data_IF_760102812572
#
_entry.id   IF_760102812572
#
_cell.length_a   1.000
_cell.length_b   1.000
_cell.length_c   1.000
_cell.angle_alpha   90.00
_cell.angle_beta   90.00
_cell.angle_gamma   90.00
#
_symmetry.space_group_name_H-M   'P 1'
#
loop_
_entity.id
_entity.type
_entity.pdbx_description
1 polymer ?
#
# COMPACT_ATOMS: atom_id res chain seq x y z
N UNK A 1 -17.00 4.95 -28.41
CA UNK A 1 -15.71 4.81 -27.65
C UNK A 1 -15.81 5.71 -26.34
N UNK A 2 -15.52 4.39 -25.25
CA UNK A 2 -15.45 5.21 -23.75
C UNK A 2 -14.29 6.15 -23.47
N UNK A 3 -14.52 7.44 -23.50
CA UNK A 3 -13.21 8.57 -23.23
C UNK A 3 -12.63 8.46 -21.93
N UNK A 4 -11.64 7.88 -21.70
CA UNK A 4 -11.09 7.86 -20.53
C UNK A 4 -10.63 9.33 -20.45
N UNK A 5 -10.98 9.73 -19.29
CA UNK A 5 -10.54 11.01 -18.85
C UNK A 5 -9.43 11.06 -17.19
N UNK A 6 -8.43 11.45 -17.56
CA UNK A 6 -7.59 11.76 -16.04
C UNK A 6 -7.79 12.90 -15.78
N UNK A 7 -8.44 13.22 -14.85
CA UNK A 7 -8.04 14.87 -13.55
C UNK A 7 -7.25 14.78 -12.55
N UNK A 8 -6.06 15.29 -13.02
CA UNK A 8 -4.85 15.43 -11.89
C UNK A 8 -5.33 16.69 -11.33
N UNK A 9 -4.70 17.04 -10.05
CA UNK A 9 -4.99 17.99 -8.94
C UNK A 9 -6.52 18.47 -9.01
N UNK A 10 -7.20 17.81 -9.03
CA UNK A 10 -8.32 17.68 -8.90
C UNK A 10 -8.73 17.97 -7.60
N UNK A 11 -9.96 18.81 -7.10
CA UNK A 11 -10.44 20.21 -5.97
C UNK A 11 -11.85 19.00 -5.31
N UNK A 12 -11.79 18.03 -5.14
CA UNK A 12 -13.10 17.30 -5.43
C UNK A 12 -13.98 18.38 -3.96
N UNK A 13 -14.73 18.87 -4.11
CA UNK A 13 -15.55 19.89 -3.03
C UNK A 13 -17.07 18.95 -2.62
N UNK A 14 -17.48 18.06 -3.43
CA UNK A 14 -18.86 17.58 -2.87
C UNK A 14 -19.22 16.29 -4.10
N UNK A 15 -19.63 15.28 -3.36
CA UNK A 15 -20.12 13.81 -4.18
C UNK A 15 -21.63 13.94 -3.48
N UNK A 16 -22.55 14.10 -3.66
CA UNK A 16 -24.00 13.48 -3.59
C UNK A 16 -24.51 12.70 -4.83
N UNK A 17 -25.95 12.75 -4.79
CA UNK A 17 -27.36 12.41 -5.82
C UNK A 17 -28.09 13.64 -5.98
N UNK A 18 -27.80 13.51 -7.58
CA UNK A 18 -28.90 13.96 -7.86
C UNK A 18 -30.38 13.83 -7.34
N UNK A 19 -31.10 14.54 -7.22
CA UNK A 19 -32.01 14.17 -6.48
C UNK A 19 -33.62 13.82 -7.49
N UNK A 20 -33.61 14.11 -8.60
CA UNK A 20 -34.56 13.39 -9.70
C UNK A 20 -33.89 12.32 -10.42
N UNK A 21 -32.30 12.29 -11.11
CA UNK A 21 -32.18 10.90 -11.99
C UNK A 21 -31.19 10.18 -10.67
N UNK A 22 -31.11 10.32 -9.64
CA UNK A 22 -30.40 9.60 -8.51
C UNK A 22 -28.78 9.26 -9.23
N UNK A 23 -28.35 10.17 -10.48
CA UNK A 23 -27.02 10.24 -10.78
C UNK A 23 -26.22 10.77 -9.96
N UNK A 24 -25.08 9.87 -9.86
CA UNK A 24 -23.77 10.39 -9.17
C UNK A 24 -23.23 11.86 -9.73
N UNK A 25 -23.32 12.81 -8.88
CA UNK A 25 -22.72 14.69 -9.16
C UNK A 25 -20.96 14.59 -8.08
N UNK A 26 -20.32 14.61 -8.80
CA UNK A 26 -19.11 15.44 -8.10
C UNK A 26 -18.85 16.79 -8.65
N UNK A 27 -18.98 17.42 -7.57
CA UNK A 27 -18.13 18.92 -7.95
C UNK A 27 -16.71 19.01 -7.49
N UNK A 28 -16.03 19.23 -8.61
CA UNK A 28 -14.57 19.89 -8.85
C UNK A 28 -14.52 20.98 -8.72
N UNK A 29 -13.84 21.56 -7.94
CA UNK A 29 -13.41 23.19 -7.89
C UNK A 29 -12.55 23.68 -9.39
N UNK A 30 -11.58 22.48 -9.74
CA UNK A 30 -10.88 22.88 -10.62
C UNK A 30 -10.92 22.80 -12.20
N UNK A 31 -11.61 21.40 -12.28
CA UNK A 31 -12.63 20.49 -13.13
C UNK A 31 -13.92 20.75 -14.01
N UNK A 32 -14.40 21.34 -12.69
CA UNK A 32 -15.94 21.45 -12.83
C UNK A 32 -16.92 20.28 -12.28
N UNK A 33 -18.53 20.55 -12.45
CA UNK A 33 -18.97 19.62 -11.99
C UNK A 33 -19.21 18.79 -13.12
N UNK A 34 -19.27 17.02 -12.64
CA UNK A 34 -20.23 16.05 -13.79
C UNK A 34 -21.00 14.91 -13.47
N UNK A 35 -21.64 14.82 -13.50
CA UNK A 35 -22.52 13.46 -13.32
C UNK A 35 -22.20 11.83 -13.82
N UNK A 36 -22.16 10.87 -13.23
CA UNK A 36 -21.86 9.63 -13.33
C UNK A 36 -22.99 8.70 -12.56
N UNK A 37 -22.75 7.45 -13.08
CA UNK A 37 -24.04 5.81 -13.02
C UNK A 37 -23.52 5.72 -11.56
N UNK A 38 -22.18 5.64 -11.84
CA UNK A 38 -21.45 4.83 -10.62
C UNK A 38 -20.22 5.55 -10.42
N UNK A 39 -19.87 5.30 -8.80
CA UNK A 39 -18.59 5.97 -7.99
C UNK A 39 -17.80 4.72 -7.64
N UNK A 40 -16.63 4.63 -7.91
CA UNK A 40 -15.65 4.07 -7.22
C UNK A 40 -14.79 4.73 -6.21
N UNK A 41 -14.61 4.49 -5.13
CA UNK A 41 -13.71 5.55 -4.10
C UNK A 41 -12.62 4.32 -4.75
N UNK A 42 -10.95 4.66 -4.44
CA UNK A 42 -9.89 3.79 -4.56
C UNK A 42 -8.79 4.64 -3.62
N UNK A 43 -9.21 5.59 -2.44
CA UNK A 43 -7.96 6.06 -1.78
C UNK A 43 -7.45 5.02 -0.37
N UNK A 44 -6.93 5.86 0.12
CA UNK A 44 -6.22 4.81 1.62
C UNK A 44 -8.09 4.99 2.21
N UNK A 45 -7.89 4.27 3.60
CA UNK A 45 -9.19 4.14 4.49
C UNK A 45 -9.25 5.33 4.82
N UNK A 46 -8.15 6.43 5.23
CA UNK A 46 -9.45 7.81 6.22
C UNK A 46 -9.71 8.49 5.37
N UNK A 47 -8.68 8.58 3.93
CA UNK A 47 -9.72 9.51 2.99
C UNK A 47 -11.22 8.95 2.60
N UNK A 48 -11.06 8.08 2.18
CA UNK A 48 -12.44 7.35 2.12
C UNK A 48 -13.73 7.32 2.52
N UNK A 49 -12.81 6.59 4.11
CA UNK A 49 -14.24 7.42 5.33
C UNK A 49 -14.72 8.60 5.87
N UNK A 50 -14.08 9.56 4.77
CA UNK A 50 -13.50 11.55 4.77
C UNK A 50 -15.07 11.89 3.59
N UNK A 51 -14.34 11.20 2.33
CA UNK A 51 -15.26 11.40 1.37
C UNK A 51 -16.86 10.40 1.18
N UNK A 52 -16.88 9.08 2.25
CA UNK A 52 -17.94 8.49 2.27
C UNK A 52 -18.86 8.96 3.60
N UNK A 53 -18.65 10.00 4.36
CA UNK A 53 -19.14 10.29 5.58
C UNK A 53 -20.87 10.74 5.12
N UNK A 54 -21.38 11.45 4.09
CA UNK A 54 -22.13 11.94 3.99
C UNK A 54 -22.83 11.33 2.62
N UNK A 55 -22.15 10.65 2.19
CA UNK A 55 -23.00 9.51 1.13
C UNK A 55 -23.27 7.69 1.51
N UNK A 56 -22.29 7.49 2.52
CA UNK A 56 -22.55 5.98 2.64
C UNK A 56 -22.12 6.28 4.31
N UNK A 57 -22.95 6.75 5.39
CA UNK A 57 -22.27 7.04 6.92
C UNK A 57 -22.29 5.91 7.34
N UNK A 58 -22.78 4.60 7.04
CA UNK A 58 -22.41 3.21 7.58
C UNK A 58 -20.88 2.67 7.25
N UNK A 59 -20.68 2.96 5.67
CA UNK A 59 -19.63 2.26 5.37
C UNK A 59 -18.46 3.23 5.70
N UNK A 60 -18.77 4.75 5.67
CA UNK A 60 -17.52 5.76 6.47
C UNK A 60 -16.91 5.56 8.27
N UNK A 61 -17.94 5.23 8.95
CA UNK A 61 -17.94 4.33 10.33
C UNK A 61 -17.00 3.07 10.28
N UNK A 62 -17.71 2.32 9.27
CA UNK A 62 -16.43 0.55 9.34
C UNK A 62 -15.10 1.05 8.66
N UNK A 63 -15.35 1.80 7.83
CA UNK A 63 -13.75 2.34 6.88
C UNK A 63 -12.51 2.88 7.84
N UNK A 64 -13.83 3.93 8.88
CA UNK A 64 -12.68 4.66 9.64
C UNK A 64 -11.99 4.40 10.90
N UNK A 65 -12.49 2.61 10.94
CA UNK A 65 -11.72 2.11 11.99
C UNK A 65 -10.48 1.31 11.81
N UNK A 66 -9.61 1.72 10.27
CA UNK A 66 -8.58 1.25 10.18
C UNK A 66 -7.62 1.88 10.65
N UNK A 67 -7.16 1.26 11.52
CA UNK A 67 -5.36 1.71 12.51
C UNK A 67 -4.58 2.15 11.46
N UNK A 68 -3.70 2.94 11.53
CA UNK A 68 -2.86 3.43 10.65
C UNK A 68 -1.38 3.38 11.45
N UNK A 69 -0.38 3.47 10.54
CA UNK A 69 1.28 3.32 11.42
C UNK A 69 1.58 4.64 10.23
N UNK A 70 2.31 5.74 10.94
CA UNK A 70 3.47 6.61 10.22
C UNK A 70 4.85 5.84 9.91
N UNK A 71 5.29 5.92 8.72
CA UNK A 71 6.55 5.65 7.98
C UNK A 71 7.13 6.67 7.54
N UNK A 72 8.29 7.49 8.35
CA UNK A 72 8.99 7.59 7.12
C UNK A 72 9.87 7.42 6.16
N UNK A 73 10.05 8.15 5.08
CA UNK A 73 11.06 7.72 4.15
C UNK A 73 12.19 8.78 3.98
N UNK A 74 13.32 8.49 3.76
CA UNK A 74 14.23 9.34 3.60
C UNK A 74 14.84 9.07 1.77
N UNK A 75 15.29 9.81 0.87
CA UNK A 75 15.68 9.29 0.38
C UNK A 75 17.41 10.51 0.18
N UNK A 76 18.43 9.59 0.18
CA UNK A 76 19.78 10.12 0.65
C UNK A 76 21.24 9.92 -0.30
N UNK A 77 21.81 10.31 0.06
CA UNK A 77 23.34 10.22 -0.38
C UNK A 77 24.23 9.18 0.58
N UNK A 78 23.76 9.70 2.00
CA UNK A 78 24.65 9.17 2.87
C UNK A 78 25.18 8.02 3.64
N UNK A 79 26.10 7.28 2.94
CA UNK A 79 26.60 5.66 3.03
C UNK A 79 26.75 5.97 5.03
N UNK A 80 26.16 6.30 5.93
CA UNK A 80 26.54 6.07 7.02
C UNK A 80 25.24 5.61 7.85
N UNK A 81 24.04 4.80 6.74
CA UNK A 81 23.59 3.96 6.73
C UNK A 81 23.12 2.70 6.24
N UNK A 82 25.02 2.47 5.62
CA UNK A 82 24.85 1.01 5.20
C UNK A 82 25.66 0.09 6.48
N UNK A 83 26.10 -0.84 6.36
CA UNK A 83 27.16 -1.45 6.97
C UNK A 83 28.40 -0.84 6.57
N UNK A 84 29.21 -0.29 7.77
CA UNK A 84 30.63 0.60 7.29
C UNK A 84 31.53 -0.15 6.95
N UNK A 85 31.70 -2.07 6.58
CA UNK A 85 32.36 -2.50 5.43
C UNK A 85 31.26 -2.72 4.34
N UNK A 86 31.91 -2.15 3.37
CA UNK A 86 31.38 -2.11 1.59
C UNK A 86 31.31 -3.59 1.06
N UNK A 87 31.82 -4.30 1.75
CA UNK A 87 32.19 -5.79 1.08
C UNK A 87 30.75 -6.54 1.46
N UNK A 88 29.84 -5.93 2.94
CA UNK A 88 28.86 -6.50 3.25
C UNK A 88 27.59 -5.69 2.74
N UNK A 89 27.67 -4.44 1.76
CA UNK A 89 26.90 -3.98 1.31
C UNK A 89 26.06 -5.18 0.50
N UNK A 90 24.02 -4.66 0.94
CA UNK A 90 23.57 -5.66 0.54
C UNK A 90 22.32 -4.49 -0.14
N UNK A 91 21.89 -5.37 -1.29
CA UNK A 91 20.65 -4.30 -2.08
C UNK A 91 19.71 -3.75 -0.74
N UNK A 92 19.54 -4.43 0.33
CA UNK A 92 18.56 -4.46 1.30
C UNK A 92 19.23 -4.40 2.65
N UNK A 93 19.17 -3.04 3.37
CA UNK A 93 20.03 -3.69 4.43
C UNK A 93 19.20 -3.13 6.46
N UNK A 94 19.23 -3.51 7.18
CA UNK A 94 18.41 -4.11 7.93
C UNK A 94 19.48 -3.58 9.46
N UNK A 95 18.47 -2.48 10.08
CA UNK A 95 19.28 -2.31 11.22
C UNK A 95 18.18 -2.46 12.60
N UNK A 96 18.25 -2.89 14.01
CA UNK A 96 17.49 -3.06 14.79
C UNK A 96 18.25 -2.35 16.22
N UNK A 97 17.61 -1.91 16.57
CA UNK A 97 18.30 -1.60 18.12
C UNK A 97 17.47 -1.78 19.04
N UNK A 98 18.05 -2.73 20.23
CA UNK A 98 17.05 -3.40 21.17
C UNK A 98 17.36 -2.33 22.44
N UNK A 99 16.47 -1.54 23.36
CA UNK A 99 17.13 -0.56 24.40
C UNK A 99 16.50 -2.33 25.78
N UNK A 100 18.03 -2.15 26.39
CA UNK A 100 17.72 -3.29 27.06
C UNK A 100 16.46 -2.82 28.36
N UNK A 101 15.94 -3.77 28.86
CA UNK A 101 15.24 -3.53 30.09
C UNK A 101 13.40 -2.77 29.84
N UNK A 102 13.21 -2.32 28.29
CA UNK A 102 12.30 -2.50 27.73
C UNK A 102 11.25 -3.62 26.74
N UNK A 103 10.42 -3.99 27.05
CA UNK A 103 9.73 -5.47 26.73
C UNK A 103 9.44 -5.39 25.46
N UNK A 104 9.12 -3.93 24.88
CA UNK A 104 8.24 -3.55 24.07
C UNK A 104 8.65 -2.90 22.90
N UNK A 105 9.50 -2.38 22.77
CA UNK A 105 10.04 -1.29 21.48
C UNK A 105 11.54 -1.66 20.83
N UNK A 106 11.62 -2.78 19.66
CA UNK A 106 12.75 -3.24 19.11
C UNK A 106 12.17 -1.77 18.06
N UNK A 107 12.94 -0.84 17.49
CA UNK A 107 13.11 0.70 16.33
C UNK A 107 13.88 -0.06 15.24
N UNK A 108 13.13 -0.25 13.93
CA UNK A 108 13.94 -1.08 13.31
C UNK A 108 14.05 -0.09 11.79
N UNK A 109 15.09 0.22 11.37
CA UNK A 109 15.32 0.95 10.16
C UNK A 109 15.59 -0.25 8.90
N UNK A 110 15.54 0.54 7.94
CA UNK A 110 15.81 -0.96 6.70
C UNK A 110 16.00 0.47 5.38
N UNK A 111 17.68 0.18 5.15
CA UNK A 111 18.02 1.35 4.05
C UNK A 111 18.18 0.23 2.58
N UNK A 112 17.29 0.31 1.76
CA UNK A 112 17.84 0.17 0.24
C UNK A 112 18.60 0.68 -0.63
N UNK A 113 19.20 0.09 -1.29
CA UNK A 113 20.71 0.37 -2.16
C UNK A 113 20.40 0.68 -3.30
N UNK A 114 19.93 1.74 -4.21
CA UNK A 114 19.21 1.97 -5.34
C UNK A 114 19.66 2.01 -6.28
N UNK A 115 21.28 2.30 -6.29
CA UNK A 115 21.87 1.44 -6.98
C UNK A 115 22.00 0.12 -7.78
N UNK A 116 22.28 -1.00 -6.08
CA UNK A 116 21.95 -2.11 -6.45
C UNK A 116 20.59 -2.56 -7.02
N UNK A 117 19.59 -1.87 -6.55
CA UNK A 117 18.05 -2.32 -6.62
C UNK A 117 17.75 -1.71 -8.36
N UNK A 118 18.59 -0.96 -9.00
CA UNK A 118 17.74 -0.52 -10.08
C UNK A 118 19.47 0.13 -10.93
N UNK A 119 19.21 -0.10 -12.11
CA UNK A 119 20.27 0.34 -13.42
C UNK A 119 20.19 1.53 -13.37
N UNK A 120 20.62 2.30 -12.26
CA UNK A 120 21.14 3.60 -12.39
C UNK A 120 22.04 3.77 -12.76
N UNK A 121 22.32 5.23 -13.70
CA UNK A 121 23.92 5.09 -14.39
C UNK A 121 24.84 5.90 -13.34
N UNK A 122 24.78 6.27 -12.23
CA UNK A 122 25.22 7.26 -11.69
C UNK A 122 25.89 6.53 -10.51
N UNK A 123 27.50 7.50 -11.05
CA UNK A 123 28.87 6.95 -9.86
C UNK A 123 28.28 7.74 -8.29
N UNK A 124 27.18 8.23 -8.30
CA UNK A 124 26.66 8.66 -6.83
C UNK A 124 25.81 7.62 -5.96
N UNK A 125 26.37 7.04 -4.90
CA UNK A 125 25.37 5.94 -4.38
C UNK A 125 24.23 6.80 -3.56
N UNK A 126 23.18 6.28 -4.13
CA UNK A 126 21.67 6.38 -3.43
C UNK A 126 21.05 5.71 -2.50
N UNK A 127 20.21 5.84 -1.51
CA UNK A 127 19.86 5.15 -0.44
C UNK A 127 18.87 5.66 -0.16
N UNK A 128 17.59 4.85 0.24
CA UNK A 128 16.47 5.17 0.61
C UNK A 128 16.13 4.26 2.19
N UNK A 129 15.82 5.01 3.06
CA UNK A 129 16.20 4.32 4.18
C UNK A 129 14.71 5.16 5.02
N UNK A 130 13.98 3.82 5.46
CA UNK A 130 12.70 3.64 6.30
C UNK A 130 13.17 3.98 8.03
N UNK A 131 12.17 5.18 8.39
CA UNK A 131 11.92 4.69 9.88
C UNK A 131 13.38 5.20 10.74
N UNK A 132 14.45 6.15 9.87
CA UNK A 132 15.62 5.88 10.23
C UNK A 132 15.40 6.39 12.02
N UNK A 133 16.76 5.67 11.98
CA UNK A 133 17.31 5.68 13.61
C UNK A 133 18.13 6.67 14.19
N UNK A 134 18.71 7.55 12.87
CA UNK A 134 19.28 8.63 12.89
C UNK A 134 18.81 9.60 12.01
N UNK A 135 19.37 10.82 12.10
CA UNK A 135 19.15 12.23 11.06
C UNK A 135 20.30 11.96 9.97
N UNK A 136 20.35 11.70 8.80
CA UNK A 136 21.47 11.64 7.89
C UNK A 136 21.88 13.12 7.94
N UNK A 137 23.34 13.29 7.55
CA UNK A 137 24.11 14.42 7.33
C UNK A 137 23.73 15.88 6.75
N UNK A 138 23.95 16.18 7.27
CA UNK A 138 23.29 18.11 6.73
C UNK A 138 23.99 18.16 5.27
N UNK A 139 23.01 17.77 4.35
CA UNK A 139 23.47 17.89 3.19
C UNK A 139 23.30 16.71 1.81
N UNK A 140 22.83 16.03 2.85
CA UNK A 140 23.26 14.25 1.80
C UNK A 140 21.22 14.14 1.46
N UNK A 141 20.49 14.88 2.21
CA UNK A 141 19.05 14.32 2.00
C UNK A 141 19.21 15.13 0.80
N UNK A 142 18.16 14.04 0.08
CA UNK A 142 17.12 14.33 -1.37
C UNK A 142 15.92 14.77 -1.02
N UNK A 143 15.39 13.77 -0.62
CA UNK A 143 13.65 14.38 -0.33
C UNK A 143 13.06 13.20 0.80
N UNK A 144 12.43 13.77 1.31
CA UNK A 144 11.57 13.09 2.25
C UNK A 144 10.37 12.92 1.89
N UNK A 145 9.48 11.70 2.61
CA UNK A 145 8.16 11.34 2.55
C UNK A 145 7.92 10.79 4.13
N UNK A 146 6.35 10.77 4.15
CA UNK A 146 5.79 10.70 5.05
C UNK A 146 4.51 9.28 4.60
N UNK A 147 4.64 8.42 5.00
CA UNK A 147 3.13 7.29 4.70
C UNK A 147 2.02 6.80 5.82
N UNK A 148 0.92 6.77 5.50
CA UNK A 148 0.03 5.92 6.46
C UNK A 148 0.07 4.49 5.72
N UNK A 149 0.06 3.48 7.09
CA UNK A 149 0.24 2.14 6.78
C UNK A 149 -0.89 1.72 7.32
N UNK A 150 -2.00 1.03 6.77
CA UNK A 150 -2.99 0.13 7.78
C UNK A 150 -2.49 -0.86 8.29
N UNK A 151 -2.93 -0.75 9.23
CA UNK A 151 -2.57 -2.11 10.46
C UNK A 151 -3.64 -3.13 9.60
N UNK A 152 -3.39 -4.24 10.17
CA UNK A 152 -4.04 -5.71 10.13
C UNK A 152 -4.61 -6.00 11.68
N UNK A 153 -5.95 -5.64 12.18
CA UNK A 153 -6.33 -6.04 12.98
C UNK A 153 -7.88 -6.85 13.12
N UNK A 154 -8.22 -7.32 14.19
CA UNK A 154 -9.94 -8.22 14.43
C UNK A 154 -10.49 -7.12 13.64
N UNK A 155 -10.73 -6.08 13.84
CA UNK A 155 -11.37 -4.86 13.53
C UNK A 155 -11.67 -4.96 11.99
N UNK A 156 -10.36 -4.98 11.33
CA UNK A 156 -10.12 -4.81 9.81
C UNK A 156 -10.72 -5.99 9.95
N UNK A 157 -10.81 -7.30 10.25
CA UNK A 157 -11.51 -8.68 10.04
C UNK A 157 -12.69 -8.39 9.48
N UNK A 158 -13.78 -8.03 10.09
CA UNK A 158 -14.92 -7.54 10.69
C UNK A 158 -15.51 -6.91 9.62
N UNK A 159 -14.46 -5.89 9.07
CA UNK A 159 -14.82 -4.49 8.13
C UNK A 159 -14.80 -5.28 6.74
N UNK A 160 -14.20 -6.19 6.79
CA UNK A 160 -14.23 -6.89 5.08
C UNK A 160 -15.40 -7.35 4.67
N UNK A 161 -16.38 -8.22 5.76
CA UNK A 161 -17.86 -8.52 5.52
C UNK A 161 -18.73 -7.24 5.03
N UNK A 162 -18.69 -6.09 6.06
CA UNK A 162 -19.17 -5.09 5.61
C UNK A 162 -18.85 -4.03 4.21
N UNK A 163 -17.59 -4.20 3.81
CA UNK A 163 -16.92 -3.81 2.43
C UNK A 163 -17.55 -4.37 1.41
N UNK A 164 -17.69 -5.60 1.50
CA UNK A 164 -18.44 -6.78 0.78
C UNK A 164 -19.65 -6.53 0.70
N UNK A 165 -20.18 -6.57 1.57
CA UNK A 165 -21.90 -6.72 1.66
C UNK A 165 -22.39 -4.96 0.85
N UNK A 166 -21.74 -4.23 1.25
CA UNK A 166 -21.48 -2.58 0.40
C UNK A 166 -21.56 -2.62 -1.63
N UNK A 167 -20.51 -3.50 -2.17
CA UNK A 167 -20.09 -3.40 -3.48
C UNK A 167 -21.34 -2.97 -4.16
N UNK A 168 -21.49 -1.95 -4.23
CA UNK A 168 -22.50 -1.93 -6.00
C UNK A 168 -23.57 -1.42 -5.82
N UNK A 169 -24.44 -1.46 -4.26
CA UNK A 169 -25.65 -0.52 -3.25
C UNK A 169 -25.19 0.41 -3.89
N UNK A 170 -26.40 0.52 -4.88
CA UNK A 170 -26.76 2.28 -5.12
C UNK A 170 -25.59 2.76 -6.32
N UNK A 171 -24.89 2.02 -6.83
CA UNK A 171 -23.23 2.40 -7.64
C UNK A 171 -22.55 2.52 -6.78
N UNK A 172 -22.57 2.49 -6.11
CA UNK A 172 -21.34 3.05 -4.96
C UNK A 172 -20.41 1.49 -5.06
N UNK A 173 -19.17 1.94 -5.38
CA UNK A 173 -17.86 0.85 -5.04
C UNK A 173 -16.74 1.53 -3.98
N UNK A 174 -16.52 0.24 -3.89
CA UNK A 174 -15.03 0.91 -2.36
C UNK A 174 -13.76 -0.15 -2.85
N UNK A 175 -12.39 0.22 -3.45
CA UNK A 175 -11.88 -0.64 -3.53
C UNK A 175 -10.30 0.07 -2.65
N UNK A 176 -9.64 -0.98 -2.72
CA UNK A 176 -7.85 -0.45 -2.26
C UNK A 176 -7.07 -1.44 -1.35
N UNK A 177 -6.14 -1.53 -1.12
CA UNK A 177 -5.42 -2.93 -0.26
C UNK A 177 -5.91 -3.25 0.58
N UNK A 178 -6.66 -2.47 1.36
CA UNK A 178 -7.23 -2.88 2.88
C UNK A 178 -8.63 -3.27 2.60
N UNK A 179 -9.04 -3.45 1.33
CA UNK A 179 -10.47 -3.97 1.37
C UNK A 179 -10.44 -5.34 0.85
N UNK A 180 -9.19 -6.14 1.17
CA UNK A 180 -8.91 -7.41 0.99
C UNK A 180 -8.17 -8.15 1.87
N UNK A 181 -7.98 -9.53 2.38
CA UNK A 181 -7.53 -10.12 3.79
C UNK A 181 -6.03 -10.48 3.35
N UNK A 182 -5.54 -10.05 4.58
CA UNK A 182 -4.02 -10.26 4.56
C UNK A 182 -3.21 -9.04 4.33
N UNK A 183 -1.88 -8.79 4.56
CA UNK A 183 -1.12 -7.71 4.59
C UNK A 183 -1.76 -7.12 3.12
N UNK A 184 -1.92 -5.35 3.20
CA UNK A 184 -2.48 -4.59 2.74
C UNK A 184 -1.01 -4.49 1.97
N UNK A 185 -0.94 -5.49 0.39
CA UNK A 185 0.02 -4.63 -0.38
C UNK A 185 -0.57 -4.27 -1.59
N UNK A 186 0.47 -3.83 -2.81
CA UNK A 186 0.07 -3.36 -4.14
C UNK A 186 -0.68 -4.92 -5.07
N UNK A 187 -0.49 -6.05 -4.74
CA UNK A 187 -1.78 -6.85 -5.61
C UNK A 187 -3.03 -7.02 -4.92
N UNK A 188 -3.08 -6.41 -3.52
CA UNK A 188 -3.87 -6.92 -2.67
C UNK A 188 -5.10 -5.21 -3.83
N UNK A 189 -4.47 -4.02 -3.81
CA UNK A 189 -5.00 -2.96 -4.16
C UNK A 189 -5.46 -3.09 -6.12
N UNK A 190 -4.41 -3.83 -6.43
CA UNK A 190 -4.70 -3.88 -8.06
C UNK A 190 -6.09 -5.27 -8.15
N UNK A 191 -6.00 -6.43 -7.40
CA UNK A 191 -7.01 -7.53 -7.14
C UNK A 191 -8.43 -6.63 -6.62
N UNK A 192 -8.35 -6.03 -5.65
CA UNK A 192 -9.42 -5.34 -5.03
C UNK A 192 -9.93 -4.22 -6.83
N UNK A 193 -9.48 -3.84 -7.12
CA UNK A 193 -10.12 -2.84 -8.75
C UNK A 193 -9.97 -3.55 -9.43
N UNK A 194 -9.73 -4.66 -9.75
CA UNK A 194 -10.02 -5.65 -10.65
C UNK A 194 -11.66 -6.06 -10.68
N UNK A 195 -11.35 -6.66 -8.79
CA UNK A 195 -12.91 -7.50 -8.55
C UNK A 195 -13.88 -6.32 -8.95
N UNK A 196 -13.82 -4.54 -8.70
CA UNK A 196 -14.94 -3.95 -8.95
C UNK A 196 -14.83 -3.78 -10.13
N UNK A 197 -13.92 -3.39 -11.32
CA UNK A 197 -14.07 -3.31 -12.48
C UNK A 197 -15.08 -4.77 -13.12
N UNK A 198 -14.70 -6.25 -12.75
CA UNK A 198 -15.19 -7.34 -13.15
C UNK A 198 -16.84 -7.36 -13.10
N UNK A 199 -16.96 -6.93 -11.48
CA UNK A 199 -18.56 -6.50 -11.38
C UNK A 199 -19.26 -6.05 -12.15
N UNK A 200 -18.55 -4.45 -12.32
CA UNK A 200 -19.27 -3.39 -12.59
C UNK A 200 -19.72 -3.51 -14.08
N UNK A 201 -18.55 -4.13 -14.91
CA UNK A 201 -18.54 -4.14 -16.23
C UNK A 201 -19.73 -5.60 -17.24
N UNK A 202 -19.59 -6.55 -15.88
CA UNK A 202 -19.62 -8.13 -16.13
C UNK A 202 -18.84 -8.93 -17.13
N UNK A 203 -17.65 -8.79 -17.30
CA UNK A 203 -16.74 -9.28 -18.41
C UNK A 203 -15.49 -9.24 -16.75
N UNK A 204 -15.28 -11.02 -16.50
CA UNK A 204 -14.05 -11.56 -16.10
C UNK A 204 -12.55 -11.28 -17.02
N UNK A 205 -11.25 -11.28 -16.19
CA UNK A 205 -10.08 -11.09 -16.38
C UNK A 205 -9.66 -11.74 -17.63
N UNK A 206 -8.73 -11.58 -18.94
CA UNK A 206 -8.49 -12.79 -19.51
C UNK A 206 -7.73 -13.66 -19.11
N UNK A 207 -7.06 -13.22 -18.21
CA UNK A 207 -5.93 -14.84 -17.48
C UNK A 207 -6.32 -15.40 -16.35
N UNK A 208 -6.12 -15.90 -16.18
CA UNK A 208 -6.51 -17.05 -14.97
C UNK A 208 -5.07 -16.51 -13.51
N UNK A 209 -5.68 -16.74 -12.34
CA UNK A 209 -4.98 -16.52 -11.36
C UNK A 209 -4.32 -17.67 -10.57
N UNK A 210 -3.58 -18.43 -11.45
CA UNK A 210 -3.28 -19.55 -10.38
C UNK A 210 -2.62 -19.57 -8.79
N UNK A 211 -3.18 -18.40 -8.44
CA UNK A 211 -2.76 -18.08 -6.65
C UNK A 211 -3.89 -18.61 -6.05
N UNK A 212 -5.02 -19.28 -6.38
CA UNK A 212 -6.01 -19.89 -5.54
C UNK A 212 -5.19 -21.00 -5.14
N UNK A 213 -3.86 -21.03 -4.74
CA UNK A 213 -3.84 -22.51 -3.73
C UNK A 213 -4.39 -21.40 -1.92
N UNK A 214 -5.73 -22.17 -2.23
CA UNK A 214 -5.96 -22.55 -0.30
C UNK A 214 -4.17 -22.14 0.46
N UNK A 215 -3.63 -21.03 0.86
CA UNK A 215 -2.97 -20.98 1.70
C UNK A 215 -3.38 -21.73 2.77
N UNK A 216 -2.74 -22.62 2.94
CA UNK A 216 -2.75 -23.64 3.99
C UNK A 216 -2.46 -22.84 5.39
N UNK A 217 -3.41 -22.97 6.82
CA UNK A 217 -2.72 -22.57 7.93
C UNK A 217 -1.31 -21.54 8.28
N UNK A 218 -1.03 -20.92 8.66
CA UNK A 218 -0.12 -19.82 8.77
C UNK A 218 1.32 -20.31 8.83
N UNK A 219 1.57 -21.73 9.29
CA UNK A 219 2.93 -22.61 9.89
C UNK A 219 3.47 -22.35 8.33
N UNK A 220 2.89 -22.70 7.11
CA UNK A 220 4.34 -22.91 5.96
C UNK A 220 4.64 -21.66 5.06
N UNK A 221 4.02 -20.41 5.43
CA UNK A 221 4.57 -19.49 4.33
C UNK A 221 5.71 -18.60 4.61
N UNK A 222 6.70 -19.39 5.45
CA UNK A 222 8.04 -18.62 5.78
C UNK A 222 9.21 -19.39 4.92
N UNK A 223 9.29 -20.55 4.30
CA UNK A 223 9.93 -20.91 3.48
C UNK A 223 10.31 -20.82 1.82
N UNK A 224 9.04 -19.50 1.75
CA UNK A 224 9.05 -19.64 0.09
C UNK A 224 9.56 -18.39 -0.33
N UNK A 225 9.72 -17.45 -0.02
CA UNK A 225 10.55 -15.83 0.18
C UNK A 225 11.79 -15.50 -0.50
N UNK A 226 12.29 -16.73 0.00
CA UNK A 226 13.73 -17.13 0.16
C UNK A 226 14.32 -17.10 -1.69
N UNK A 227 13.43 -17.74 -2.04
CA UNK A 227 14.09 -18.60 -3.30
C UNK A 227 13.79 -17.58 -4.56
N UNK A 228 12.81 -17.12 -4.84
CA UNK A 228 12.30 -16.07 -6.00
C UNK A 228 13.32 -14.43 -6.42
N UNK A 229 13.64 -14.37 -5.07
CA UNK A 229 14.56 -13.09 -5.70
C UNK A 229 15.90 -12.84 -6.35
N UNK A 230 16.11 -14.27 -6.06
CA UNK A 230 17.73 -14.35 -6.89
C UNK A 230 17.84 -14.76 -8.10
N UNK A 231 16.47 -14.33 -9.19
CA UNK A 231 16.33 -15.05 -10.52
C UNK A 231 16.25 -14.10 -11.65
N UNK A 232 15.88 -12.83 -11.02
CA UNK A 232 15.49 -11.72 -12.45
C UNK A 232 16.58 -10.57 -12.27
N UNK A 233 17.92 -10.75 -12.57
CA UNK A 233 18.59 -9.90 -12.38
C UNK A 233 19.87 -9.26 -13.96
N UNK A 234 18.53 -10.04 -15.14
CA UNK A 234 19.02 -9.69 -16.10
C UNK A 234 18.50 -9.58 -16.81
N UNK A 235 17.87 -8.04 -17.36
CA UNK A 235 18.14 -7.28 -18.50
C UNK A 235 17.67 -5.94 -18.05
N UNK A 236 17.95 -4.79 -19.36
CA UNK A 236 17.13 -3.50 -19.86
C UNK A 236 18.10 -1.84 -19.52
N UNK A 237 18.24 -1.86 -20.16
CA UNK A 237 19.25 -0.28 -20.15
C UNK A 237 18.82 0.89 -20.27
N UNK A 238 18.79 2.42 -19.77
CA UNK A 238 18.75 3.38 -20.38
C UNK A 238 17.34 4.76 -19.49
N UNK A 239 18.29 5.60 -19.30
CA UNK A 239 17.74 6.94 -18.95
C UNK A 239 17.07 7.14 -17.64
N UNK A 240 17.49 7.78 -16.52
CA UNK A 240 18.38 8.72 -15.94
C UNK A 240 17.59 9.42 -15.29
N UNK A 241 18.23 9.44 -13.75
CA UNK A 241 17.33 10.54 -12.63
C UNK A 241 16.52 10.69 -12.33
N UNK A 242 15.70 11.59 -13.34
CA UNK A 242 14.02 11.70 -13.37
C UNK A 242 12.87 10.05 -12.51
N UNK A 243 13.39 9.63 -12.80
CA UNK A 243 13.01 7.67 -12.69
C UNK A 243 13.44 7.45 -11.15
N UNK A 244 14.70 8.30 -10.66
CA UNK A 244 14.69 8.08 -9.32
C UNK A 244 13.85 7.97 -7.97
N UNK A 245 13.24 9.88 -8.40
CA UNK A 245 12.28 10.03 -7.19
C UNK A 245 10.94 9.48 -7.55
N UNK A 246 10.55 9.26 -8.87
CA UNK A 246 9.23 8.66 -9.00
C UNK A 246 9.29 6.87 -8.36
N UNK A 247 10.25 6.08 -9.01
CA UNK A 247 10.53 4.65 -8.12
C UNK A 247 10.55 4.96 -6.62
N UNK A 248 11.83 5.65 -5.89
CA UNK A 248 11.16 5.90 -4.14
C UNK A 248 9.44 6.17 -3.75
N UNK A 249 8.81 6.75 -4.64
CA UNK A 249 7.54 6.62 -4.35
C UNK A 249 7.01 5.47 -4.96
N UNK A 250 7.29 4.83 -5.58
CA UNK A 250 6.37 3.38 -6.42
C UNK A 250 7.46 2.49 -5.33
N UNK A 251 8.13 2.28 -5.02
CA UNK A 251 9.16 0.93 -4.16
C UNK A 251 9.14 1.49 -2.54
N UNK A 252 8.47 2.43 -2.05
CA UNK A 252 8.26 2.68 -0.51
C UNK A 252 6.97 2.10 -0.83
N UNK A 253 6.11 2.43 -1.68
CA UNK A 253 4.35 1.34 -1.64
C UNK A 253 4.87 -0.27 -2.01
N UNK A 254 6.03 -0.70 -2.33
CA UNK A 254 6.27 -2.19 -2.31
C UNK A 254 6.90 -2.73 -0.98
N UNK A 255 7.46 -2.26 -0.25
CA UNK A 255 8.29 -2.76 0.84
C UNK A 255 7.84 -2.74 2.24
N UNK A 256 6.72 -2.81 1.75
CA UNK A 256 5.73 -3.00 3.40
C UNK A 256 6.39 -4.46 3.66
N UNK A 257 7.18 -5.15 4.00
CA UNK A 257 6.85 -6.73 4.15
C UNK A 257 7.82 -7.33 5.56
N UNK A 258 7.54 -6.03 6.64
CA UNK A 258 8.17 -6.64 8.13
C UNK A 258 7.41 -6.13 9.16
N UNK A 259 6.18 -6.52 9.34
CA UNK A 259 5.68 -6.36 10.68
C UNK A 259 5.07 -7.13 10.92
N UNK A 260 5.31 -8.02 12.10
CA UNK A 260 5.22 -9.17 12.71
C UNK A 260 5.10 -8.12 14.25
N UNK A 261 3.59 -7.69 14.82
CA UNK A 261 3.47 -8.52 16.53
C UNK A 261 2.65 -9.65 17.12
N UNK A 262 3.61 -10.10 17.62
CA UNK A 262 3.24 -11.34 18.70
C UNK A 262 1.58 -10.76 19.35
N UNK A 263 0.69 -11.98 18.28
CA UNK A 263 -0.79 -12.16 19.39
C UNK A 263 -0.14 -13.62 20.43
N UNK A 264 -0.64 -12.62 21.84
CA UNK A 264 -0.55 -13.91 23.02
C UNK A 264 -2.14 -14.62 22.67
N UNK A 265 -2.27 -16.38 22.95
CA UNK A 265 -3.36 -16.84 23.05
C UNK A 265 -4.01 -17.23 22.26
N UNK A 266 -3.83 -18.44 20.97
CA UNK A 266 -4.60 -18.69 19.90
C UNK A 266 -4.08 -20.53 20.81
N UNK A 267 -5.52 -21.09 21.24
CA UNK A 267 -5.64 -22.60 21.59
C UNK A 267 -5.96 -23.29 20.24
N UNK A 268 -5.12 -24.00 20.46
CA UNK A 268 -5.64 -25.43 19.16
C UNK A 268 -6.82 -25.97 19.92
N UNK A 269 -7.91 -26.29 18.99
CA UNK A 269 -8.61 -27.37 19.30
C UNK A 269 -9.54 -27.22 18.27
N UNK A 270 -9.57 -28.07 17.25
CA UNK A 270 -10.56 -28.65 16.10
C UNK A 270 -11.84 -29.31 16.57
N UNK A 271 -13.01 -28.34 16.72
CA UNK A 271 -14.42 -28.88 16.88
C UNK A 271 -14.95 -29.56 15.61
N UNK A 272 -15.02 -30.66 15.29
CA UNK A 272 -16.08 -31.06 14.61
C UNK A 272 -16.32 -32.35 14.56
N UNK A 273 -17.24 -32.46 15.53
CA UNK A 273 -17.75 -34.49 15.67
C UNK A 273 -16.45 -35.41 15.94
#
# INVERSE_FOLDING_TARGET
MAVSRHCYSSDISSIHKHSETGKWVVDDKTHGTAEYDHIIVATDPHAAAIILRNISPKLAQTIGQVEVTQSETILHTDESFMPSDSALWSPMNLKSTRTPGAQEQTQTECTAWINALQPISDKQQVFETWNPLSEPREGTVISRSMFDRPLVTMETAQMLHEVSAAQGVEGLWVCGAYTLSGVPLLENAADSGLRVAEKLAGVNRPWEHSLRRAVPSPVHALTAVSANLMRNAAQMTGNGISRAANWSRDCVREMSSIAFKTLPGWSDTPDTK
#
